data_IF_583165203048
#
_entry.id   IF_583165203048
#
_cell.length_a   1.000
_cell.length_b   1.000
_cell.length_c   1.000
_cell.angle_alpha   90.00
_cell.angle_beta   90.00
_cell.angle_gamma   90.00
#
_symmetry.space_group_name_H-M   'P 1'
#
loop_
_entity.id
_entity.type
_entity.pdbx_description
1 polymer ?
#
# COMPACT_ATOMS: atom_id res chain seq x y z
N UNK A 1 4.74 -5.29 22.56
CA UNK A 1 6.05 -5.11 22.44
C UNK A 1 6.88 -4.01 22.35
N UNK A 2 7.45 -3.68 24.03
CA UNK A 2 8.05 -2.27 24.22
C UNK A 2 9.84 -2.68 23.96
N UNK A 3 10.39 -2.49 23.45
CA UNK A 3 11.95 -2.51 23.22
C UNK A 3 11.97 -0.55 23.36
N UNK A 4 12.18 -0.17 25.14
CA UNK A 4 12.74 0.67 25.55
C UNK A 4 14.39 0.52 26.26
N UNK A 5 15.14 -0.56 25.47
CA UNK A 5 16.57 -0.38 25.87
C UNK A 5 17.00 0.04 24.70
N UNK A 6 17.69 0.90 24.46
CA UNK A 6 18.49 1.03 23.36
C UNK A 6 19.04 0.61 22.72
N UNK A 7 18.96 -0.38 22.49
CA UNK A 7 20.17 -2.10 21.94
C UNK A 7 19.23 -2.32 20.57
N UNK A 8 19.82 -3.00 19.46
CA UNK A 8 19.29 -2.86 18.61
C UNK A 8 18.94 -4.62 18.62
N UNK A 9 17.97 -4.83 17.92
CA UNK A 9 17.65 -6.09 17.71
C UNK A 9 18.75 -7.11 17.23
N UNK A 10 19.05 -8.03 18.10
CA UNK A 10 20.55 -9.04 17.55
C UNK A 10 20.23 -9.47 16.12
N UNK A 11 19.24 -9.77 16.06
CA UNK A 11 18.76 -10.46 14.54
C UNK A 11 18.74 -9.08 13.21
N UNK A 12 18.46 -7.85 13.60
CA UNK A 12 18.99 -6.76 12.87
C UNK A 12 20.44 -6.67 12.30
N UNK A 13 20.91 -6.66 13.94
CA UNK A 13 22.59 -6.31 13.81
C UNK A 13 23.45 -7.44 13.20
N UNK A 14 23.27 -8.86 13.28
CA UNK A 14 23.60 -10.05 12.64
C UNK A 14 23.33 -9.97 11.18
N UNK A 15 21.73 -9.33 10.64
CA UNK A 15 21.73 -9.41 9.33
C UNK A 15 22.65 -7.76 8.52
N UNK A 16 22.40 -6.66 9.14
CA UNK A 16 23.08 -5.52 8.83
C UNK A 16 24.68 -5.66 8.64
N UNK A 17 25.36 -6.48 9.46
CA UNK A 17 27.28 -6.64 9.08
C UNK A 17 26.83 -8.02 7.82
N UNK A 18 25.74 -8.59 7.53
CA UNK A 18 25.86 -9.42 6.16
C UNK A 18 25.00 -8.71 4.49
N UNK A 19 24.60 -7.61 4.86
CA UNK A 19 23.96 -6.81 4.32
C UNK A 19 22.31 -7.08 3.99
N UNK A 20 21.94 -7.59 5.17
CA UNK A 20 20.43 -7.75 5.28
C UNK A 20 19.77 -6.72 6.14
N UNK A 21 18.31 -6.52 5.82
CA UNK A 21 18.06 -5.99 6.99
C UNK A 21 16.28 -6.43 6.45
N UNK A 22 15.38 -6.21 8.07
CA UNK A 22 13.97 -5.98 7.67
C UNK A 22 13.37 -4.44 8.19
N UNK A 23 12.29 -4.38 7.52
CA UNK A 23 11.28 -3.03 7.23
C UNK A 23 10.07 -3.24 8.14
N UNK A 24 9.61 -3.08 8.78
CA UNK A 24 8.03 -2.70 9.69
C UNK A 24 7.67 -1.93 10.61
N UNK A 25 6.44 -1.80 10.41
CA UNK A 25 6.06 -0.40 11.72
C UNK A 25 6.47 -1.18 13.24
N UNK A 26 6.87 -2.12 13.69
CA UNK A 26 7.76 -2.37 14.74
C UNK A 26 8.95 -1.79 14.84
N UNK A 27 9.58 -1.31 14.16
CA UNK A 27 11.08 -0.35 14.25
C UNK A 27 10.60 1.10 14.72
N UNK A 28 11.25 1.52 15.26
CA UNK A 28 11.20 3.22 15.28
C UNK A 28 11.34 3.71 14.38
N UNK A 29 11.13 5.24 14.26
CA UNK A 29 11.09 5.86 12.87
C UNK A 29 12.73 6.40 12.59
N UNK A 30 13.50 6.08 13.55
CA UNK A 30 14.82 6.24 13.17
C UNK A 30 15.79 5.11 12.69
N UNK A 31 15.75 4.16 13.11
CA UNK A 31 15.92 2.44 12.85
C UNK A 31 15.47 2.85 10.84
N UNK A 32 14.17 3.19 10.98
CA UNK A 32 13.20 3.08 9.64
C UNK A 32 14.41 3.57 8.81
N UNK A 33 14.40 4.88 9.30
CA UNK A 33 15.11 5.81 8.22
C UNK A 33 16.43 5.33 8.06
N UNK A 34 17.53 5.32 9.07
CA UNK A 34 19.04 4.53 9.03
C UNK A 34 19.05 3.90 7.96
N UNK A 35 17.80 2.27 8.04
CA UNK A 35 18.02 1.23 7.17
C UNK A 35 17.57 2.20 5.20
N UNK A 36 16.55 2.81 5.81
CA UNK A 36 15.84 3.44 4.05
C UNK A 36 17.16 3.94 3.40
N UNK A 37 18.22 4.72 3.92
CA UNK A 37 19.28 5.17 3.84
C UNK A 37 20.63 4.38 3.52
N UNK A 38 20.96 3.48 4.11
CA UNK A 38 21.66 2.50 4.10
C UNK A 38 21.47 1.26 2.87
N UNK A 39 20.26 1.17 2.56
CA UNK A 39 19.72 0.84 1.38
C UNK A 39 19.75 1.38 0.11
N UNK A 40 19.11 2.42 0.09
CA UNK A 40 20.09 3.76 -1.14
C UNK A 40 20.78 3.90 -1.59
N UNK A 41 21.94 3.76 -0.15
CA UNK A 41 23.66 3.77 -0.61
C UNK A 41 24.16 2.48 -0.53
N UNK A 42 23.44 1.76 -0.96
CA UNK A 42 23.75 -0.35 -1.07
C UNK A 42 24.60 -0.52 -0.28
N UNK A 43 24.69 -0.02 1.06
CA UNK A 43 25.28 -0.68 2.30
C UNK A 43 24.27 -1.90 2.20
N UNK A 44 23.13 -1.60 2.66
CA UNK A 44 22.39 -3.01 2.32
C UNK A 44 21.93 -3.33 1.05
N UNK A 45 22.26 -4.73 1.32
CA UNK A 45 21.95 -5.33 -0.32
C UNK A 45 19.95 -5.58 -0.91
N UNK A 46 19.40 -6.15 0.45
CA UNK A 46 18.93 -6.93 0.61
C UNK A 46 17.97 -6.26 1.86
N UNK A 47 16.69 -6.21 1.72
CA UNK A 47 15.96 -5.10 2.52
C UNK A 47 14.43 -6.03 2.28
N UNK A 48 13.76 -7.12 3.67
CA UNK A 48 12.76 -7.27 3.85
C UNK A 48 11.89 -6.74 4.24
N UNK A 49 10.82 -6.66 3.53
CA UNK A 49 9.52 -5.18 4.18
C UNK A 49 8.28 -5.82 4.35
N UNK A 50 7.60 -5.38 5.18
CA UNK A 50 5.84 -5.92 5.11
C UNK A 50 5.04 -5.13 3.96
N UNK A 51 4.45 -5.24 3.56
CA UNK A 51 3.36 -4.80 2.78
C UNK A 51 2.95 -3.11 2.70
N UNK A 52 3.20 -2.91 4.35
CA UNK A 52 3.40 -1.41 4.03
C UNK A 52 4.42 -0.38 3.34
N UNK A 53 5.61 -1.27 3.13
CA UNK A 53 6.79 -0.15 2.51
C UNK A 53 5.94 0.15 1.38
N UNK A 54 5.31 -0.63 0.67
CA UNK A 54 4.84 -0.72 -0.85
C UNK A 54 4.20 1.12 -0.96
N UNK A 55 3.44 1.32 0.06
CA UNK A 55 2.52 2.20 0.07
C UNK A 55 3.14 3.50 0.13
N UNK A 56 4.27 3.50 1.46
CA UNK A 56 4.84 4.80 2.26
C UNK A 56 5.99 5.35 1.94
N UNK A 57 7.07 4.64 1.23
CA UNK A 57 7.98 5.46 0.72
C UNK A 57 8.69 5.53 -0.17
N UNK A 58 9.35 6.06 -0.96
CA UNK A 58 9.78 6.06 -2.50
C UNK A 58 11.51 5.30 -2.08
N UNK A 59 11.48 3.82 -2.25
CA UNK A 59 12.61 3.17 -1.77
C UNK A 59 12.62 2.46 -3.65
N UNK A 60 12.97 2.18 -4.43
CA UNK A 60 13.43 1.40 -5.56
C UNK A 60 14.33 0.60 -5.03
N UNK A 61 14.04 -0.66 -6.02
CA UNK A 61 14.93 -1.53 -5.95
C UNK A 61 15.70 -2.45 -7.49
N UNK A 62 16.68 -2.68 -7.75
CA UNK A 62 16.47 -3.52 -9.20
C UNK A 62 15.64 -4.72 -9.10
N UNK A 63 15.47 -4.97 -8.31
CA UNK A 63 14.56 -6.31 -7.91
C UNK A 63 13.19 -6.16 -6.72
N UNK A 64 12.44 -6.63 -7.06
CA UNK A 64 11.41 -6.90 -6.05
C UNK A 64 11.34 -8.62 -6.07
N UNK A 65 11.08 -9.36 -4.98
CA UNK A 65 10.21 -10.14 -4.68
C UNK A 65 9.28 -10.68 -3.64
N UNK A 66 8.46 -11.12 -4.28
CA UNK A 66 6.97 -11.32 -3.84
C UNK A 66 6.74 -12.74 -3.01
N UNK A 67 7.07 -13.09 -1.47
CA UNK A 67 7.73 -14.55 -1.26
C UNK A 67 5.89 -15.24 -1.39
N UNK A 68 4.46 -14.80 -1.39
CA UNK A 68 3.69 -15.38 -1.19
C UNK A 68 2.47 -13.94 -1.96
N UNK A 69 1.36 -14.84 -2.32
CA UNK A 69 0.39 -13.74 -2.74
C UNK A 69 -0.88 -13.88 -2.28
N UNK A 70 -0.38 -13.91 -0.88
CA UNK A 70 -1.72 -13.74 -0.18
C UNK A 70 -0.97 -13.10 1.56
N UNK A 71 -1.66 -12.28 2.00
CA UNK A 71 -1.46 -11.68 3.61
C UNK A 71 -2.08 -12.04 4.37
N UNK A 72 -1.45 -12.73 4.86
CA UNK A 72 -2.16 -13.67 6.06
C UNK A 72 -3.00 -14.73 5.22
N UNK A 73 -4.02 -14.73 5.56
CA UNK A 73 -5.17 -15.89 4.78
C UNK A 73 -5.30 -14.99 3.73
N UNK A 74 -5.80 -13.50 3.02
CA UNK A 74 -6.22 -13.26 2.07
C UNK A 74 -5.14 -12.95 0.96
N UNK A 75 -6.07 -13.22 0.05
CA UNK A 75 -5.53 -12.68 -1.41
C UNK A 75 -4.63 -11.59 -1.11
N UNK A 76 -4.07 -10.69 -2.22
CA UNK A 76 -3.51 -9.62 -2.41
C UNK A 76 -4.42 -8.97 -3.39
N UNK A 77 -4.72 -7.53 -3.26
CA UNK A 77 -5.88 -6.82 -4.15
C UNK A 77 -4.26 -6.86 -5.51
N UNK A 78 -5.02 -6.33 -6.56
CA UNK A 78 -4.02 -5.62 -7.42
C UNK A 78 -3.50 -4.61 -7.49
N UNK A 79 -4.42 -3.63 -6.74
CA UNK A 79 -3.63 -2.49 -6.39
C UNK A 79 -2.51 -2.34 -5.99
N UNK A 80 -2.73 -3.93 -4.44
CA UNK A 80 -1.38 -4.11 -3.95
C UNK A 80 -0.47 -4.51 -4.79
N UNK A 81 -0.36 -5.79 -5.27
CA UNK A 81 0.55 -6.30 -6.23
C UNK A 81 1.24 -4.86 -7.23
N UNK A 82 0.90 -4.19 -8.04
CA UNK A 82 1.32 -2.97 -8.31
C UNK A 82 1.73 -2.08 -8.01
N UNK A 83 1.42 -1.81 -6.39
CA UNK A 83 2.37 -0.86 -5.39
C UNK A 83 3.73 -1.58 -5.14
N UNK A 84 3.52 -3.24 -5.28
CA UNK A 84 4.66 -3.82 -4.82
C UNK A 84 5.83 -3.92 -5.71
N UNK A 85 5.24 -4.63 -7.71
CA UNK A 85 6.42 -4.60 -8.35
C UNK A 85 6.77 -3.40 -8.97
N UNK A 86 5.88 -2.65 -8.65
CA UNK A 86 6.08 -0.85 -9.59
C UNK A 86 7.22 -0.37 -8.59
N UNK A 87 8.06 -1.05 -7.59
CA UNK A 87 9.43 -0.30 -6.75
C UNK A 87 10.43 -1.00 -7.42
N UNK A 88 9.89 -2.24 -8.19
CA UNK A 88 11.64 -2.53 -9.28
C UNK A 88 11.46 -1.87 -10.24
N UNK A 89 13.33 -1.65 -10.34
CA UNK A 89 13.82 -0.75 -11.76
C UNK A 89 14.04 0.53 -10.74
N UNK A 90 16.01 0.81 -10.63
CA UNK A 90 15.59 2.64 -10.03
C UNK A 90 16.03 3.14 -11.66
N UNK A 91 14.72 3.99 -11.89
CA UNK A 91 15.04 5.00 -12.51
C UNK A 91 15.86 5.54 -12.80
N UNK A 92 17.02 5.73 -13.62
CA UNK A 92 18.82 6.52 -14.16
C UNK A 92 19.65 5.48 -13.55
N UNK A 93 19.49 4.63 -12.88
CA UNK A 93 20.48 3.42 -12.87
C UNK A 93 20.61 2.12 -13.52
N UNK A 94 18.98 2.06 -13.49
CA UNK A 94 19.18 0.15 -14.04
C UNK A 94 18.24 0.37 -15.27
N UNK A 95 18.78 -0.71 -15.94
CA UNK A 95 18.44 -0.48 -17.56
C UNK A 95 17.12 -1.47 -17.66
N UNK A 96 16.66 -2.33 -16.36
CA UNK A 96 15.45 -2.92 -16.04
C UNK A 96 15.48 -3.00 -14.65
N UNK A 97 13.94 -3.37 -13.93
CA UNK A 97 13.53 -3.88 -13.35
C UNK A 97 12.91 -5.11 -13.14
N UNK A 98 13.66 -6.17 -12.03
CA UNK A 98 13.04 -7.92 -12.50
C UNK A 98 11.31 -7.53 -10.91
N UNK A 99 10.91 -7.77 -11.11
CA UNK A 99 9.40 -8.88 -10.75
C UNK A 99 9.65 -9.91 -10.36
N UNK A 100 9.48 -10.69 -9.16
CA UNK A 100 9.46 -12.28 -9.28
C UNK A 100 8.11 -12.71 -7.79
N UNK A 101 7.29 -13.32 -8.54
CA UNK A 101 6.50 -13.65 -7.42
C UNK A 101 6.62 -15.59 -7.16
N UNK A 102 6.97 -15.48 -5.70
CA UNK A 102 6.69 -16.80 -5.66
C UNK A 102 5.15 -17.24 -5.44
N UNK A 103 4.53 -18.10 -6.15
CA UNK A 103 3.02 -18.94 -5.96
C UNK A 103 3.30 -20.36 -6.25
N UNK A 104 2.56 -20.85 -5.23
CA UNK A 104 2.37 -22.19 -5.14
C UNK A 104 0.98 -23.04 -5.52
N UNK A 105 1.35 -24.17 -6.14
CA UNK A 105 0.28 -24.85 -6.91
C UNK A 105 -1.44 -24.91 -6.57
N UNK A 106 -2.58 -24.79 -6.47
CA UNK A 106 -3.47 -24.68 -6.13
C UNK A 106 -4.31 -23.60 -6.24
N UNK A 107 -4.91 -23.48 -4.98
CA UNK A 107 -5.76 -22.16 -4.22
C UNK A 107 -4.87 -20.86 -4.95
N UNK A 108 -3.70 -20.63 -4.12
CA UNK A 108 -2.79 -19.84 -4.28
C UNK A 108 -2.59 -19.26 -5.93
N UNK A 109 -2.32 -20.36 -6.47
CA UNK A 109 -2.34 -19.85 -8.18
C UNK A 109 -3.04 -19.65 -8.81
N UNK A 110 -4.87 -20.62 -8.77
CA UNK A 110 -5.95 -20.01 -9.35
C UNK A 110 -6.09 -18.47 -8.76
N UNK A 111 -6.25 -18.68 -7.80
CA UNK A 111 -6.62 -16.87 -6.88
C UNK A 111 -5.41 -15.56 -7.66
N UNK A 112 -4.07 -16.22 -7.65
CA UNK A 112 -3.43 -14.79 -8.13
C UNK A 112 -3.83 -14.72 -9.97
N UNK A 113 -3.59 -15.49 -10.91
CA UNK A 113 -4.25 -15.46 -11.86
C UNK A 113 -5.27 -15.00 -12.26
N UNK A 114 -6.33 -14.82 -11.51
CA UNK A 114 -8.02 -14.24 -11.17
C UNK A 114 -7.39 -13.23 -11.32
N UNK A 115 -6.87 -12.25 -9.80
CA UNK A 115 -6.21 -11.51 -9.70
C UNK A 115 -5.31 -10.06 -11.12
N UNK A 116 -4.49 -11.35 -11.57
CA UNK A 116 -3.83 -10.84 -12.85
C UNK A 116 -4.67 -10.49 -13.57
N UNK A 117 -5.79 -11.49 -13.93
CA UNK A 117 -6.73 -11.08 -15.27
C UNK A 117 -7.66 -10.13 -15.39
N UNK A 118 -8.14 -9.92 -13.99
CA UNK A 118 -9.62 -9.20 -13.31
C UNK A 118 -8.98 -7.42 -13.74
N UNK A 119 -10.31 -6.91 -13.45
CA UNK A 119 -9.44 -4.98 -13.45
C UNK A 119 -9.28 -5.00 -12.63
N UNK A 120 -8.71 -3.63 -12.39
CA UNK A 120 -8.43 -2.56 -11.28
C UNK A 120 -9.90 -2.57 -10.70
N UNK A 121 -9.64 -2.29 -9.53
CA UNK A 121 -10.89 -2.15 -8.70
C UNK A 121 -11.16 -0.57 -9.33
N UNK A 122 -12.65 -0.41 -9.12
CA UNK A 122 -13.04 1.26 -9.73
C UNK A 122 -12.95 1.77 -8.29
N UNK A 123 -12.54 3.06 -8.38
CA UNK A 123 -12.19 4.30 -7.95
C UNK A 123 -13.98 4.14 -7.15
N UNK A 124 -14.12 4.49 -5.84
CA UNK A 124 -15.87 4.21 -5.23
C UNK A 124 -15.43 5.31 -3.99
N UNK A 125 -16.35 6.42 -4.35
CA UNK A 125 -16.91 7.24 -3.09
C UNK A 125 -16.93 6.95 -1.37
N UNK A 126 -15.78 7.21 -0.82
CA UNK A 126 -16.17 6.72 0.74
C UNK A 126 -17.04 7.19 1.37
N UNK A 127 -17.77 8.65 0.69
CA UNK A 127 -18.84 8.80 1.38
C UNK A 127 -20.57 8.20 1.17
N UNK A 128 -20.44 6.69 -0.04
CA UNK A 128 -21.10 6.13 -0.32
C UNK A 128 -21.07 5.29 1.08
N UNK A 129 -20.41 5.27 2.17
CA UNK A 129 -20.37 4.53 3.07
C UNK A 129 -21.07 5.55 4.47
N UNK A 130 -22.31 4.70 4.71
CA UNK A 130 -23.19 5.61 5.67
C UNK A 130 -22.31 6.16 7.19
N UNK A 131 -21.58 4.93 7.87
CA UNK A 131 -20.75 5.46 8.87
C UNK A 131 -19.47 6.56 8.49
N UNK A 132 -19.03 6.58 7.41
CA UNK A 132 -17.52 7.03 6.72
C UNK A 132 -18.46 8.80 6.91
N UNK A 133 -19.48 8.87 5.85
CA UNK A 133 -20.61 9.78 5.56
C UNK A 133 -20.84 10.39 6.84
N UNK A 134 -21.47 9.91 8.08
CA UNK A 134 -21.80 10.28 9.17
C UNK A 134 -20.51 11.00 10.47
N UNK A 135 -19.52 10.38 9.94
CA UNK A 135 -18.14 10.97 10.38
C UNK A 135 -17.93 12.27 9.85
N UNK A 136 -18.10 12.25 8.70
CA UNK A 136 -17.33 13.56 7.65
C UNK A 136 -18.68 14.66 7.80
N UNK A 137 -19.88 14.37 8.15
CA UNK A 137 -20.91 15.42 8.85
C UNK A 137 -20.33 16.20 9.86
N UNK A 138 -20.31 14.83 10.82
CA UNK A 138 -20.00 15.22 12.33
C UNK A 138 -18.39 16.26 12.30
N UNK A 139 -17.51 16.16 11.09
CA UNK A 139 -16.40 16.71 11.14
C UNK A 139 -16.96 18.41 10.63
N UNK A 140 -18.02 18.44 10.01
CA UNK A 140 -18.58 19.68 9.28
C UNK A 140 -18.89 20.50 10.31
N UNK A 141 -19.91 19.39 10.94
CA UNK A 141 -20.54 20.21 12.48
C UNK A 141 -19.59 21.15 13.46
N UNK A 142 -18.79 19.79 13.43
CA UNK A 142 -16.90 20.34 14.53
C UNK A 142 -16.41 21.79 14.14
N UNK A 143 -15.97 21.07 13.24
CA UNK A 143 -15.42 22.93 12.30
C UNK A 143 -16.32 23.92 12.08
N UNK A 144 -17.48 23.92 12.53
CA UNK A 144 -18.58 25.12 12.16
C UNK A 144 -18.92 25.55 10.67
N UNK A 145 -18.41 24.69 9.54
CA UNK A 145 -18.60 25.00 8.25
C UNK A 145 -19.57 24.52 7.93
N UNK A 146 -20.76 23.67 8.45
CA UNK A 146 -21.86 22.90 8.10
C UNK A 146 -22.93 24.19 7.72
N UNK A 147 -22.49 24.41 6.21
CA UNK A 147 -24.08 25.80 5.76
C UNK A 147 -25.28 24.96 4.56
N UNK A 148 -26.09 25.33 4.11
CA UNK A 148 -26.90 24.34 3.62
C UNK A 148 -26.60 24.60 2.30
N UNK A 149 -25.57 25.44 2.03
CA UNK A 149 -25.17 25.83 0.76
C UNK A 149 -23.65 24.71 0.28
N UNK A 150 -23.29 24.33 1.59
CA UNK A 150 -22.27 23.80 1.70
C UNK A 150 -23.08 22.12 1.35
N UNK A 151 -23.42 21.91 1.82
CA UNK A 151 -24.34 20.46 2.06
C UNK A 151 -25.12 20.16 0.19
N UNK A 152 -25.28 21.45 -0.19
CA UNK A 152 -25.57 21.70 -1.66
C UNK A 152 -24.43 21.13 -2.92
N UNK A 153 -23.19 21.52 -2.36
CA UNK A 153 -21.83 21.61 -2.73
C UNK A 153 -21.23 20.21 -2.50
N UNK A 154 -21.31 19.68 -1.71
CA UNK A 154 -21.02 18.01 -1.39
C UNK A 154 -22.10 17.20 -1.83
N UNK A 155 -23.65 17.50 -2.41
CA UNK A 155 -24.06 16.34 -3.19
C UNK A 155 -24.45 17.07 -5.06
N UNK A 156 -23.63 17.87 -5.22
CA UNK A 156 -23.22 17.91 -6.47
C UNK A 156 -21.94 18.10 -7.03
N UNK A 157 -20.50 18.21 -6.59
CA UNK A 157 -19.05 18.23 -6.49
C UNK A 157 -18.64 16.87 -5.74
N UNK A 158 -18.87 15.71 -5.44
CA UNK A 158 -18.26 15.27 -4.83
C UNK A 158 -18.46 13.20 -5.80
N UNK A 159 -17.47 12.75 -5.70
CA UNK A 159 -17.60 11.85 -6.46
C UNK A 159 -18.04 10.78 -5.99
N UNK A 160 -19.20 11.01 -5.36
CA UNK A 160 -20.53 10.18 -4.91
C UNK A 160 -21.85 10.65 -5.83
N UNK A 161 -21.48 12.15 -5.42
CA UNK A 161 -22.39 12.75 -6.87
C UNK A 161 -22.56 12.36 -8.53
N UNK A 162 -21.08 12.20 -8.61
CA UNK A 162 -20.92 11.41 -10.45
C UNK A 162 -21.13 10.30 -10.32
N UNK A 163 -21.06 9.02 -9.79
CA UNK A 163 -21.28 7.79 -9.05
C UNK A 163 -22.79 7.34 -9.61
N UNK A 164 -23.40 8.49 -8.38
CA UNK A 164 -25.27 8.44 -8.20
C UNK A 164 -25.18 8.57 -9.74
N UNK A 165 -25.04 9.81 -10.83
CA UNK A 165 -25.23 9.89 -11.51
C UNK A 165 -25.25 9.19 -13.14
N UNK A 166 -24.53 8.28 -12.54
CA UNK A 166 -23.18 7.79 -13.78
C UNK A 166 -23.60 5.97 -13.92
N UNK A 167 -23.78 5.55 -12.43
CA UNK A 167 -24.48 4.26 -12.42
C UNK A 167 -26.40 3.93 -12.39
N UNK A 168 -26.82 4.95 -12.44
CA UNK A 168 -28.29 4.83 -12.98
C UNK A 168 -28.38 4.83 -14.31
N UNK A 169 -27.35 5.41 -14.96
CA UNK A 169 -27.18 5.33 -16.44
C UNK A 169 -26.91 3.66 -17.23
N UNK A 170 -26.15 3.02 -16.44
CA UNK A 170 -25.63 1.86 -16.57
C UNK A 170 -26.65 0.39 -16.42
N UNK A 171 -27.72 0.68 -15.76
CA UNK A 171 -28.99 -0.08 -15.90
C UNK A 171 -29.72 -0.36 -17.19
N UNK A 172 -29.78 0.86 -18.20
CA UNK A 172 -30.29 0.60 -19.31
C UNK A 172 -29.94 0.72 -20.83
N UNK A 173 -28.48 -0.08 -20.89
CA UNK A 173 -27.90 -0.88 -22.07
C UNK A 173 -27.29 -2.09 -21.70
#
# INVERSE_FOLDING_TARGET
MEEVDGKLCTTLEMGILAGVAFHHSGLTADERQIIESAFQDGTIRILCSTSTLAAGVNLPARRVIIKSPLVGREPLSKAQYLQMVGRAGRAGYDDRGDAVTIVHPGYEEAKFREMLAGPLMECKSGLSDRSLLSTFLLDLVSLKVLFVEVVSQISKYSLLSFEIIHCNFGQYF
#
